data_IF_694548796861
#
_entry.id   IF_694548796861
#
_cell.length_a   1.000
_cell.length_b   1.000
_cell.length_c   1.000
_cell.angle_alpha   90.00
_cell.angle_beta   90.00
_cell.angle_gamma   90.00
#
_symmetry.space_group_name_H-M   'P 1'
#
loop_
_entity.id
_entity.type
_entity.pdbx_description
1 polymer ?
#
# COMPACT_ATOMS: atom_id res chain seq x y z
N UNK A 1 10.80 -3.81 -17.79
CA UNK A 1 10.85 -2.71 -17.71
C UNK A 1 9.96 -2.18 -16.71
N UNK A 2 10.52 -1.54 -15.77
CA UNK A 2 9.58 -0.98 -14.99
C UNK A 2 8.52 0.27 -15.83
N UNK A 3 6.84 0.11 -15.82
CA UNK A 3 6.06 1.40 -16.34
C UNK A 3 6.52 2.54 -15.40
N UNK A 4 6.36 3.79 -16.10
CA UNK A 4 6.23 4.98 -15.10
C UNK A 4 5.70 5.12 -14.34
N UNK A 5 4.61 4.70 -14.00
CA UNK A 5 3.99 4.05 -13.13
C UNK A 5 3.91 3.09 -11.68
N UNK A 6 4.90 2.49 -11.89
CA UNK A 6 5.37 0.79 -11.12
C UNK A 6 6.56 2.48 -10.35
N UNK A 7 7.53 3.23 -11.27
CA UNK A 7 8.12 3.85 -10.87
C UNK A 7 8.05 4.71 -9.69
N UNK A 8 6.85 5.45 -9.88
CA UNK A 8 5.97 6.46 -9.62
C UNK A 8 5.37 5.93 -7.67
N UNK A 9 5.21 4.58 -7.63
CA UNK A 9 4.62 3.39 -6.70
C UNK A 9 5.75 3.68 -5.95
N UNK A 10 7.20 3.26 -6.33
CA UNK A 10 7.78 2.76 -5.55
C UNK A 10 8.63 4.12 -4.82
N UNK A 11 8.66 4.92 -5.57
CA UNK A 11 9.05 6.64 -4.94
C UNK A 11 8.34 6.87 -3.91
N UNK A 12 6.95 6.85 -4.33
CA UNK A 12 5.73 7.02 -3.25
C UNK A 12 6.14 6.18 -1.77
N UNK A 13 6.27 4.58 -2.03
CA UNK A 13 6.60 3.51 -0.83
C UNK A 13 7.72 4.72 -0.33
N UNK A 14 9.01 4.54 -1.22
CA UNK A 14 9.90 4.95 -0.17
C UNK A 14 9.52 6.30 0.63
N UNK A 15 8.84 7.30 0.08
CA UNK A 15 8.86 8.24 0.80
C UNK A 15 7.94 7.58 2.05
N UNK A 16 6.74 7.68 2.01
CA UNK A 16 6.16 6.89 3.32
C UNK A 16 7.16 5.99 3.95
N UNK A 17 7.58 5.31 3.76
CA UNK A 17 8.39 4.48 4.70
C UNK A 17 9.66 4.94 5.54
N UNK A 18 9.76 6.01 5.04
CA UNK A 18 11.46 6.85 5.43
C UNK A 18 12.06 6.62 4.98
N UNK A 19 12.54 5.55 3.87
CA UNK A 19 13.93 5.05 2.92
C UNK A 19 14.25 6.09 2.06
N UNK A 20 15.53 5.82 2.24
CA UNK A 20 16.43 6.72 0.96
C UNK A 20 15.65 6.68 -0.31
N UNK A 21 15.25 7.75 -0.87
CA UNK A 21 14.75 7.90 -2.28
C UNK A 21 15.62 8.05 -3.46
N UNK A 22 16.06 7.13 -4.35
CA UNK A 22 16.87 7.32 -5.25
C UNK A 22 15.88 8.07 -6.40
N UNK A 23 17.00 9.49 -7.14
CA UNK A 23 16.59 9.90 -8.01
C UNK A 23 16.58 9.27 -9.27
N UNK A 24 15.50 9.04 -9.76
CA UNK A 24 15.12 7.80 -11.48
C UNK A 24 16.45 8.50 -12.20
N UNK A 25 16.78 9.57 -12.46
CA UNK A 25 17.45 10.62 -13.44
C UNK A 25 19.06 10.83 -13.40
N UNK A 26 19.69 10.69 -11.84
CA UNK A 26 20.29 11.11 -11.29
C UNK A 26 21.19 9.63 -10.37
N UNK A 27 21.99 9.08 -10.87
CA UNK A 27 22.07 7.59 -10.33
C UNK A 27 23.80 8.01 -9.21
N UNK A 28 22.96 7.98 -7.93
CA UNK A 28 23.80 7.81 -6.75
C UNK A 28 23.32 9.42 -5.86
N UNK A 29 22.07 10.23 -6.54
CA UNK A 29 21.43 11.08 -5.90
C UNK A 29 20.19 10.54 -5.29
N UNK A 30 20.09 11.24 -4.24
CA UNK A 30 18.42 10.90 -3.12
C UNK A 30 18.33 11.89 -3.89
N UNK A 31 16.64 11.94 -3.29
CA UNK A 31 15.81 12.67 -3.68
C UNK A 31 14.90 13.11 -2.11
N UNK A 32 15.17 14.24 -2.04
CA UNK A 32 13.64 15.13 -0.41
C UNK A 32 12.57 15.21 -0.77
N UNK A 33 11.54 14.52 -0.09
CA UNK A 33 10.30 14.48 -0.17
C UNK A 33 9.27 15.55 0.88
N UNK A 34 8.16 15.90 0.07
CA UNK A 34 7.30 16.36 1.15
C UNK A 34 5.97 16.36 1.06
N UNK A 35 4.70 15.98 1.98
CA UNK A 35 3.58 15.55 1.03
C UNK A 35 2.71 17.22 1.56
N UNK A 36 2.14 17.15 0.06
CA UNK A 36 1.28 18.30 0.07
C UNK A 36 0.05 18.46 0.16
N UNK A 37 -0.77 18.65 0.86
CA UNK A 37 -2.28 18.89 1.00
C UNK A 37 -2.75 19.83 0.73
N UNK A 38 -3.84 19.42 -0.43
CA UNK A 38 -4.31 20.73 -0.81
C UNK A 38 -5.82 20.49 -1.06
N UNK A 39 -6.84 21.31 -1.43
CA UNK A 39 -8.17 21.27 -1.45
C UNK A 39 -9.01 20.37 -2.29
N UNK A 40 -7.88 20.04 -3.61
CA UNK A 40 -8.58 18.86 -4.86
C UNK A 40 -7.66 18.31 -4.74
N UNK A 41 -6.19 18.06 -4.88
CA UNK A 41 -5.55 16.82 -5.09
C UNK A 41 -3.97 17.25 -4.07
N UNK A 42 -4.05 16.67 -3.00
CA UNK A 42 -3.04 16.18 -2.47
C UNK A 42 -2.07 14.85 -3.24
N UNK A 43 -0.60 15.58 -2.69
CA UNK A 43 0.43 14.91 -4.15
C UNK A 43 1.91 14.77 -2.87
N UNK A 44 2.38 14.11 -3.72
CA UNK A 44 3.74 14.42 -2.76
C UNK A 44 4.88 15.02 -3.84
N UNK A 45 5.67 15.72 -3.47
CA UNK A 45 6.47 16.43 -4.19
C UNK A 45 8.18 15.64 -3.77
N UNK A 46 8.65 15.38 -4.53
CA UNK A 46 10.15 15.06 -4.38
C UNK A 46 11.14 15.60 -5.17
N UNK A 47 12.20 16.13 -4.44
CA UNK A 47 13.15 17.23 -4.98
C UNK A 47 14.22 16.55 -5.32
N UNK A 48 14.81 16.23 -6.26
CA UNK A 48 16.58 16.19 -6.80
C UNK A 48 17.05 17.09 -6.54
N UNK A 49 18.27 16.52 -5.35
CA UNK A 49 19.71 17.89 -4.67
C UNK A 49 20.39 17.90 -5.53
N UNK A 50 20.66 16.89 -6.42
CA UNK A 50 22.06 17.60 -7.74
C UNK A 50 21.46 17.87 -9.04
N UNK A 51 19.89 17.68 -9.49
CA UNK A 51 19.59 18.64 -10.57
C UNK A 51 18.70 19.25 -10.28
N UNK A 52 17.82 19.72 -9.44
CA UNK A 52 16.62 20.13 -8.86
C UNK A 52 15.72 20.03 -9.63
N UNK A 53 15.97 18.61 -10.10
CA UNK A 53 14.01 18.21 -10.81
C UNK A 53 13.24 17.66 -9.70
N UNK A 54 12.35 18.21 -10.06
CA UNK A 54 10.90 17.80 -8.95
C UNK A 54 9.95 16.79 -9.78
N UNK A 55 9.92 15.64 -8.99
CA UNK A 55 8.75 14.77 -9.02
C UNK A 55 7.28 14.85 -8.28
N UNK A 56 6.40 15.69 -8.94
CA UNK A 56 4.94 15.33 -8.69
C UNK A 56 4.20 14.40 -8.55
N UNK A 57 3.99 13.32 -7.15
CA UNK A 57 3.23 11.91 -7.16
C UNK A 57 2.05 12.15 -6.75
N UNK A 58 0.61 12.30 -7.54
CA UNK A 58 -0.91 12.50 -7.01
C UNK A 58 -0.82 11.00 -5.76
N UNK A 59 -0.95 11.65 -4.62
CA UNK A 59 -0.57 10.58 -3.36
C UNK A 59 -1.61 11.57 -2.85
N UNK A 60 -3.06 10.44 -2.07
CA UNK A 60 -3.51 10.78 -0.58
C UNK A 60 -3.10 10.37 0.50
N UNK A 61 -3.28 11.44 1.55
CA UNK A 61 -2.48 10.96 2.71
C UNK A 61 -2.39 9.91 2.75
N UNK A 62 -0.70 9.20 3.29
CA UNK A 62 -1.23 8.06 4.44
C UNK A 62 -1.89 7.99 5.25
N UNK A 63 -2.47 7.06 5.87
CA UNK A 63 -2.98 6.65 7.19
C UNK A 63 -4.66 6.50 6.73
N UNK A 64 -5.07 5.23 6.71
CA UNK A 64 -5.53 4.56 7.84
C UNK A 64 -5.96 3.25 7.38
N UNK A 65 -5.72 2.50 8.73
CA UNK A 65 -5.97 0.94 8.92
C UNK A 65 -7.18 0.57 8.84
N UNK A 66 -7.48 -0.48 7.86
CA UNK A 66 -8.38 -0.58 7.73
C UNK A 66 -9.20 -1.10 9.13
N UNK A 67 -11.00 -1.16 8.67
CA UNK A 67 -11.44 -1.38 10.04
C UNK A 67 -11.55 -2.98 9.94
N UNK A 68 -11.65 -3.96 10.80
CA UNK A 68 -11.46 -4.95 10.94
C UNK A 68 -12.56 -6.13 10.22
N UNK A 69 -13.82 -4.89 10.07
CA UNK A 69 -14.67 -5.35 9.32
C UNK A 69 -14.27 -5.25 7.65
N UNK A 70 -13.78 -4.21 7.05
CA UNK A 70 -13.38 -4.44 5.93
C UNK A 70 -12.81 -5.72 5.84
N UNK A 71 -11.51 -5.48 6.56
CA UNK A 71 -10.57 -6.72 6.67
C UNK A 71 -11.45 -8.45 6.25
N UNK A 72 -12.21 -8.30 7.14
CA UNK A 72 -13.18 -9.38 7.26
C UNK A 72 -13.71 -9.56 5.90
N UNK A 73 -13.86 -8.55 5.34
CA UNK A 73 -14.79 -8.45 3.63
C UNK A 73 -13.63 -8.79 2.96
N UNK A 74 -12.34 -8.76 3.20
CA UNK A 74 -11.12 -8.96 2.40
C UNK A 74 -11.12 -10.46 1.95
N UNK A 75 -11.29 -10.90 3.04
CA UNK A 75 -11.20 -12.45 3.56
C UNK A 75 -12.04 -13.08 2.63
N UNK A 76 -13.20 -12.33 2.59
CA UNK A 76 -14.51 -13.03 1.79
C UNK A 76 -14.11 -13.11 0.31
N UNK A 77 -13.88 -12.04 -0.06
CA UNK A 77 -13.42 -11.67 -1.18
C UNK A 77 -12.22 -13.16 -1.79
N UNK A 78 -11.54 -13.07 -0.66
CA UNK A 78 -10.07 -14.01 -1.45
C UNK A 78 -11.14 -15.52 -1.39
N UNK A 79 -11.83 -15.75 0.23
CA UNK A 79 -12.91 -17.24 -0.65
C UNK A 79 -13.77 -17.01 -1.55
N UNK A 80 -14.37 -16.18 -2.03
CA UNK A 80 -14.61 -16.03 -3.66
C UNK A 80 -14.45 -15.69 -4.60
N UNK A 81 -12.79 -15.88 -4.53
CA UNK A 81 -11.89 -15.47 -6.00
C UNK A 81 -12.10 -14.17 -6.34
N UNK A 82 -13.35 -12.88 -5.84
CA UNK A 82 -12.96 -11.31 -5.62
C UNK A 82 -11.77 -10.80 -5.80
N UNK A 83 -11.65 -9.62 -6.50
CA UNK A 83 -10.77 -8.71 -6.18
C UNK A 83 -11.11 -7.76 -5.55
N UNK A 84 -10.15 -7.71 -4.63
CA UNK A 84 -9.99 -6.66 -3.36
C UNK A 84 -9.56 -5.23 -3.96
N UNK A 85 -10.46 -4.48 -3.64
CA UNK A 85 -10.14 -2.81 -3.73
C UNK A 85 -10.25 -2.21 -2.31
N UNK A 86 -9.39 -1.48 -2.35
CA UNK A 86 -9.69 -0.34 -1.43
C UNK A 86 -10.52 0.67 -1.07
N UNK A 87 -11.42 0.37 0.07
CA UNK A 87 -12.80 1.14 0.45
C UNK A 87 -12.58 3.01 0.01
N UNK A 88 -11.61 3.09 0.36
CA UNK A 88 -11.08 5.00 -0.13
C UNK A 88 -11.06 5.37 -1.45
N UNK A 89 -10.63 4.41 -2.44
CA UNK A 89 -9.44 4.91 -3.71
C UNK A 89 -10.34 4.10 -4.47
N UNK A 90 -10.80 2.98 -4.59
CA UNK A 90 -11.18 2.08 -5.43
C UNK A 90 -9.69 1.29 -6.07
N UNK A 91 -8.69 1.12 -5.89
CA UNK A 91 -7.51 0.75 -6.32
C UNK A 91 -7.05 -1.21 -5.81
N UNK A 92 -6.78 -1.64 -6.33
CA UNK A 92 -6.39 -2.84 -5.89
C UNK A 92 -5.22 -3.02 -5.13
N UNK A 93 -5.50 -4.13 -4.03
CA UNK A 93 -4.71 -3.83 -2.89
C UNK A 93 -4.09 -5.12 -3.25
N UNK A 94 -2.64 -4.69 -2.52
CA UNK A 94 -1.39 -6.00 -2.70
C UNK A 94 -1.71 -6.60 -1.37
N UNK A 95 -1.63 -8.14 -1.19
CA UNK A 95 -1.94 -8.87 -0.25
C UNK A 95 -0.43 -9.78 -0.59
N UNK A 96 -0.78 -9.69 1.05
CA UNK A 96 0.53 -11.18 1.08
C UNK A 96 0.09 -12.26 2.66
N UNK A 97 0.43 -13.12 2.32
CA UNK A 97 0.16 -14.10 2.98
C UNK A 97 1.09 -14.79 3.72
N UNK A 98 1.11 -15.55 5.18
CA UNK A 98 1.96 -15.83 5.70
C UNK A 98 1.26 -17.37 6.33
N UNK A 99 1.64 -17.96 5.92
CA UNK A 99 1.24 -19.43 7.17
C UNK A 99 2.13 -20.10 7.92
N UNK A 100 1.87 -20.28 9.17
CA UNK A 100 2.67 -20.54 10.33
C UNK A 100 2.35 -22.01 10.32
N UNK A 101 3.26 -22.97 9.87
CA UNK A 101 3.50 -24.70 9.87
C UNK A 101 3.17 -25.20 11.23
N UNK A 102 3.47 -24.40 12.72
CA UNK A 102 3.83 -25.12 13.73
C UNK A 102 2.29 -24.77 14.73
N UNK A 103 1.46 -23.28 13.67
CA UNK A 103 0.10 -23.14 14.48
C UNK A 103 -1.09 -23.70 13.73
N UNK A 104 -0.86 -23.88 12.43
CA UNK A 104 -2.18 -23.63 11.33
C UNK A 104 -2.68 -22.65 11.31
N UNK A 105 -2.28 -21.18 11.82
CA UNK A 105 -2.94 -20.11 11.17
C UNK A 105 -1.95 -18.96 10.50
N UNK A 106 -2.93 -18.65 9.80
CA UNK A 106 -2.73 -17.44 8.37
C UNK A 106 -2.77 -16.30 8.59
N UNK A 107 -1.47 -15.46 8.62
CA UNK A 107 -1.53 -14.31 8.40
C UNK A 107 -1.88 -13.60 6.88
N UNK A 108 -2.82 -12.40 7.11
CA UNK A 108 -3.07 -11.67 5.32
C UNK A 108 -2.66 -10.24 6.00
N UNK A 109 -1.46 -9.82 4.88
CA UNK A 109 -1.48 -8.27 5.18
C UNK A 109 -1.92 -7.68 3.87
N UNK A 110 -2.45 -6.74 3.54
CA UNK A 110 -3.41 -5.79 2.51
C UNK A 110 -3.18 -4.24 2.83
N UNK A 111 -2.43 -3.87 1.71
CA UNK A 111 -2.14 -2.89 0.94
C UNK A 111 -2.39 -2.39 0.21
N UNK A 112 -3.12 -1.13 0.29
CA UNK A 112 -3.49 -0.36 -1.04
C UNK A 112 -1.97 0.42 -1.78
N UNK A 113 -2.30 0.14 -3.26
CA UNK A 113 -1.01 0.69 -4.21
C UNK A 113 -0.88 2.24 -4.09
N UNK A 114 -2.20 2.49 -3.91
CA UNK A 114 -2.22 4.45 -3.79
C UNK A 114 -2.86 5.07 -2.93
N UNK A 115 -2.85 4.71 -1.56
CA UNK A 115 -3.12 4.96 -0.54
C UNK A 115 -2.10 4.64 0.57
N UNK A 116 -1.53 3.68 0.79
CA UNK A 116 -0.98 2.82 1.16
C UNK A 116 -1.48 2.69 2.61
N UNK A 117 -3.27 2.76 3.04
CA UNK A 117 -4.31 2.08 3.73
C UNK A 117 -3.90 0.55 3.78
N UNK A 118 -3.75 0.23 4.67
CA UNK A 118 -3.09 -1.42 5.07
C UNK A 118 -4.15 -2.22 6.34
N UNK A 119 -4.20 -3.11 6.27
CA UNK A 119 -4.94 -4.02 7.49
C UNK A 119 -4.14 -5.50 7.75
N UNK A 120 -4.37 -5.94 8.67
CA UNK A 120 -3.70 -6.98 8.97
C UNK A 120 -4.98 -8.18 9.22
N UNK A 121 -4.62 -9.50 9.28
CA UNK A 121 -5.71 -10.09 9.68
C UNK A 121 -4.44 -11.54 10.50
N UNK A 122 -4.61 -11.64 11.99
CA UNK A 122 -3.81 -12.88 11.97
C UNK A 122 -5.02 -13.86 12.50
N UNK A 123 -5.49 -15.01 12.16
CA UNK A 123 -6.48 -16.01 12.63
C UNK A 123 -6.29 -17.49 11.38
N UNK A 124 -7.32 -18.37 12.18
CA UNK A 124 -7.74 -19.03 11.31
C UNK A 124 -8.21 -19.11 10.05
N UNK A 125 -8.06 -19.43 8.70
CA UNK A 125 -8.91 -18.69 7.92
C UNK A 125 -10.22 -19.33 7.90
N UNK A 126 -11.21 -18.55 6.93
CA UNK A 126 -12.61 -18.61 7.33
C UNK A 126 -13.77 -20.17 7.64
N UNK A 127 -12.64 -20.99 7.16
CA UNK A 127 -12.87 -22.45 6.81
C UNK A 127 -12.97 -23.40 8.23
N UNK A 128 -11.99 -22.25 9.47
CA UNK A 128 -11.69 -22.63 10.63
C UNK A 128 -12.36 -22.15 11.91
N UNK A 129 -13.19 -20.69 11.65
CA UNK A 129 -13.74 -19.70 12.48
C UNK A 129 -15.26 -20.05 12.76
N UNK A 130 -15.70 -21.56 12.42
CA UNK A 130 -16.84 -22.50 12.57
C UNK A 130 -17.88 -21.67 13.10
N UNK A 131 -18.38 -20.44 12.38
CA UNK A 131 -19.88 -20.27 12.01
C UNK A 131 -21.08 -21.02 11.06
N UNK A 132 -20.56 -22.57 11.74
CA UNK A 132 -21.74 -22.97 11.74
C UNK A 132 -22.56 -24.03 13.25
N UNK A 133 -23.53 -23.31 14.05
CA UNK A 133 -24.06 -23.41 14.74
C UNK A 133 -25.26 -22.56 14.82
#
# INVERSE_FOLDING_TARGET
MANDVQQLRDLARAFWTGQPIPCPKHHGATMTGNFVQTTFADHIVLTCQRGRETIIIPQRPRQMEFHRQQVEGFLENIERGDANLCYRCQSELVIESSANPDTGLAEYSFTCVRCLSYGTWNGQTAELAGVNT
#
